data_IF_990420244692
#
_entry.id   IF_990420244692
#
_cell.length_a   1.000
_cell.length_b   1.000
_cell.length_c   1.000
_cell.angle_alpha   90.00
_cell.angle_beta   90.00
_cell.angle_gamma   90.00
#
_symmetry.space_group_name_H-M   'P 1'
#
loop_
_entity.id
_entity.type
_entity.pdbx_description
1 polymer ?
#
# COMPACT_ATOMS: atom_id res chain seq x y z
N UNK A 1 -73.98 -23.64 16.80
CA UNK A 1 -73.23 -22.76 17.40
C UNK A 1 -72.68 -21.66 16.67
N UNK A 2 -72.86 -20.71 16.32
CA UNK A 2 -72.66 -19.44 15.57
C UNK A 2 -72.90 -18.44 16.20
N UNK A 3 -71.93 -17.62 15.94
CA UNK A 3 -71.41 -15.86 16.42
C UNK A 3 -71.75 -15.68 18.08
N UNK A 4 -71.44 -14.06 18.12
CA UNK A 4 -71.70 -12.91 17.60
C UNK A 4 -70.45 -12.37 17.30
N UNK A 5 -70.56 -11.16 15.78
CA UNK A 5 -70.91 -10.11 15.53
C UNK A 5 -70.37 -8.75 16.65
N UNK A 6 -69.82 -7.79 16.22
CA UNK A 6 -70.10 -6.34 16.48
C UNK A 6 -68.73 -5.68 15.83
N UNK A 7 -69.08 -4.40 15.35
CA UNK A 7 -69.75 -3.62 14.91
C UNK A 7 -69.54 -2.10 14.32
N UNK A 8 -69.93 -1.86 12.77
CA UNK A 8 -68.71 -0.20 12.40
C UNK A 8 -69.31 1.12 13.50
N UNK A 9 -68.59 1.79 13.53
CA UNK A 9 -68.65 3.16 13.10
C UNK A 9 -67.45 4.44 13.44
N UNK A 10 -67.04 5.27 12.16
CA UNK A 10 -68.17 6.17 11.99
C UNK A 10 -67.18 7.48 11.24
N UNK A 11 -67.54 7.50 9.92
CA UNK A 11 -67.29 8.82 9.53
C UNK A 11 -65.94 9.84 9.66
N UNK A 12 -65.43 10.92 8.92
CA UNK A 12 -65.49 10.99 7.43
C UNK A 12 -64.75 12.27 6.94
N UNK A 13 -64.55 12.64 5.80
CA UNK A 13 -64.31 13.83 5.34
C UNK A 13 -62.91 14.24 5.50
N UNK A 14 -61.84 14.56 4.35
CA UNK A 14 -62.12 15.45 3.17
C UNK A 14 -60.88 16.75 3.58
N UNK A 15 -60.25 16.56 1.95
CA UNK A 15 -59.55 17.96 1.57
C UNK A 15 -58.32 17.41 1.36
N UNK A 16 -57.52 17.48 0.73
CA UNK A 16 -56.90 18.52 -0.50
C UNK A 16 -55.76 19.35 -0.08
N UNK A 17 -54.68 19.07 -0.69
CA UNK A 17 -53.59 19.62 -0.44
C UNK A 17 -52.35 19.16 -0.54
N UNK A 18 -51.72 19.67 -2.58
CA UNK A 18 -50.20 20.21 -2.56
C UNK A 18 -48.97 18.97 -2.63
N UNK A 19 -48.73 19.15 -3.95
CA UNK A 19 -47.48 18.27 -3.90
C UNK A 19 -46.55 19.45 -3.37
N UNK A 20 -45.45 18.94 -2.12
CA UNK A 20 -43.93 19.70 -1.80
C UNK A 20 -43.51 18.42 -1.79
N UNK A 21 -42.31 18.55 -2.86
CA UNK A 21 -40.65 17.78 -3.02
C UNK A 21 -39.77 17.67 -1.45
N UNK A 22 -40.41 17.35 -0.62
CA UNK A 22 -39.11 16.91 0.36
C UNK A 22 -37.77 16.27 -0.38
N UNK A 23 -36.79 16.81 -0.37
CA UNK A 23 -35.36 16.52 -0.70
C UNK A 23 -35.29 15.85 0.27
N UNK A 24 -35.00 14.57 0.46
CA UNK A 24 -33.38 14.00 1.09
C UNK A 24 -32.17 13.91 0.63
N UNK A 25 -32.33 15.00 1.04
CA UNK A 25 -30.09 15.33 0.75
C UNK A 25 -29.55 14.56 2.02
N UNK A 26 -29.81 13.61 1.52
CA UNK A 26 -28.58 12.54 2.40
C UNK A 26 -27.35 12.34 2.12
N UNK A 27 -26.71 13.23 3.20
CA UNK A 27 -25.25 13.33 3.00
C UNK A 27 -24.60 12.12 3.63
N UNK A 28 -24.27 11.38 2.10
CA UNK A 28 -23.47 10.64 2.29
C UNK A 28 -22.34 11.14 2.60
N UNK A 29 -21.97 11.15 3.49
CA UNK A 29 -20.45 10.72 4.58
C UNK A 29 -20.25 9.54 3.90
N UNK A 30 -19.66 9.45 3.10
CA UNK A 30 -18.59 8.37 2.63
C UNK A 30 -17.62 7.96 3.34
N UNK A 31 -17.52 6.98 3.98
CA UNK A 31 -16.11 6.83 5.08
C UNK A 31 -15.29 6.84 3.66
N UNK A 32 -14.05 7.53 3.53
CA UNK A 32 -12.77 7.32 3.05
C UNK A 32 -12.28 5.69 3.19
N UNK A 33 -12.87 4.90 2.98
CA UNK A 33 -12.83 3.12 3.42
C UNK A 33 -11.88 2.61 1.78
N UNK A 34 -10.28 2.56 2.29
CA UNK A 34 -9.67 2.01 1.15
C UNK A 34 -10.30 0.78 0.80
N UNK A 35 -11.21 0.46 -0.17
CA UNK A 35 -11.99 -0.72 -0.56
C UNK A 35 -10.25 -1.37 -1.26
N UNK A 36 -10.51 -2.68 -0.98
CA UNK A 36 -9.46 -3.56 -1.58
C UNK A 36 -8.84 -3.52 -3.27
N UNK A 37 -7.78 -3.41 -3.28
CA UNK A 37 -6.82 -2.65 -4.24
C UNK A 37 -6.60 -4.03 -5.35
N UNK A 38 -7.23 -5.06 -5.30
CA UNK A 38 -7.28 -6.03 -6.07
C UNK A 38 -7.12 -5.92 -7.55
N UNK A 39 -5.67 -5.52 -8.67
CA UNK A 39 -5.96 -5.55 -10.07
C UNK A 39 -5.24 -4.46 -10.60
N UNK A 40 -5.53 -2.89 -9.49
CA UNK A 40 -5.17 -2.06 -9.69
C UNK A 40 -3.33 -1.68 -10.32
N UNK A 41 -3.14 -0.84 -11.59
CA UNK A 41 -1.29 -0.87 -11.66
C UNK A 41 -1.15 0.22 -10.23
N UNK A 42 -0.12 -0.26 -9.65
CA UNK A 42 0.28 0.62 -8.51
C UNK A 42 1.53 1.07 -8.94
N UNK A 43 2.20 2.15 -8.80
CA UNK A 43 3.51 2.85 -8.52
C UNK A 43 3.87 3.40 -7.53
N UNK A 44 5.71 3.75 -7.55
CA UNK A 44 6.35 4.46 -6.15
C UNK A 44 6.56 5.84 -7.11
N UNK A 45 6.93 6.39 -6.59
CA UNK A 45 7.66 7.89 -6.42
C UNK A 45 8.60 8.25 -5.50
N UNK A 46 10.02 8.53 -5.28
CA UNK A 46 10.93 8.63 -4.37
C UNK A 46 11.40 9.87 -4.53
N UNK A 47 11.78 10.85 -3.60
CA UNK A 47 12.58 11.41 -3.57
C UNK A 47 13.75 11.75 -2.48
N UNK A 48 15.18 11.81 -3.19
CA UNK A 48 16.26 11.95 -2.08
C UNK A 48 16.75 12.83 -2.12
N UNK A 49 16.37 13.48 -1.14
CA UNK A 49 17.14 14.82 -0.75
C UNK A 49 18.72 15.08 -0.43
N UNK A 50 19.28 16.01 -1.16
CA UNK A 50 20.64 16.45 -0.60
C UNK A 50 21.10 15.99 0.54
N UNK A 51 22.33 15.68 0.41
CA UNK A 51 22.80 15.25 2.08
C UNK A 51 22.16 14.12 2.47
N UNK A 52 22.19 14.16 4.07
CA UNK A 52 21.92 13.43 4.80
C UNK A 52 19.98 13.70 5.68
N UNK A 53 19.64 14.64 5.89
CA UNK A 53 19.14 15.55 6.58
C UNK A 53 17.74 14.92 5.96
N UNK A 54 16.72 14.79 6.44
CA UNK A 54 14.86 14.10 6.18
C UNK A 54 14.78 15.32 5.37
N UNK A 55 14.34 15.01 4.15
CA UNK A 55 13.35 15.64 3.48
C UNK A 55 11.58 16.20 3.79
N UNK A 56 11.44 17.20 3.63
CA UNK A 56 10.13 17.99 4.34
C UNK A 56 8.95 17.37 3.92
N UNK A 57 8.24 16.68 4.32
CA UNK A 57 7.38 16.13 3.78
C UNK A 57 5.67 16.83 3.34
N UNK A 58 5.49 18.33 3.53
CA UNK A 58 4.36 18.90 3.95
C UNK A 58 3.84 18.57 1.86
N UNK A 59 4.92 18.91 1.38
CA UNK A 59 4.53 19.75 0.00
C UNK A 59 3.92 18.19 -0.53
N UNK A 60 4.81 17.41 -0.22
CA UNK A 60 4.26 15.85 -1.09
C UNK A 60 2.95 15.48 -0.90
N UNK A 61 2.67 15.73 0.77
CA UNK A 61 1.52 15.51 1.79
C UNK A 61 0.22 16.29 0.77
N UNK A 62 0.40 17.83 0.74
CA UNK A 62 -0.47 18.53 -0.26
C UNK A 62 -0.50 17.85 -1.86
N UNK A 63 0.75 17.52 -2.79
CA UNK A 63 0.46 16.79 -3.96
C UNK A 63 -0.60 15.57 -4.45
N UNK A 64 0.34 14.98 -3.11
CA UNK A 64 -1.08 13.56 -2.83
C UNK A 64 -2.23 13.13 -2.78
N UNK A 65 -2.98 14.33 -1.85
CA UNK A 65 -4.22 15.13 -1.70
C UNK A 65 -4.60 15.16 -3.34
N UNK A 66 -3.85 16.06 -3.56
CA UNK A 66 -4.11 16.74 -4.91
C UNK A 66 -4.65 15.63 -5.90
N UNK A 67 -3.69 15.04 -6.12
CA UNK A 67 -3.83 13.75 -7.01
C UNK A 67 -4.32 12.68 -6.75
N UNK A 68 -4.94 12.92 -5.41
CA UNK A 68 -5.55 11.64 -4.89
C UNK A 68 -5.08 10.17 -4.57
N UNK A 69 -3.50 10.23 -4.15
CA UNK A 69 -3.23 9.00 -3.86
C UNK A 69 -3.21 9.17 -2.15
N UNK A 70 -3.24 8.64 -1.41
CA UNK A 70 -3.81 8.22 0.02
C UNK A 70 -2.29 8.91 0.52
N UNK A 71 -2.89 9.95 1.80
CA UNK A 71 -1.39 10.31 2.38
C UNK A 71 -1.19 9.12 3.57
N UNK A 72 -1.70 8.31 3.85
CA UNK A 72 -1.46 6.80 4.49
C UNK A 72 -0.36 6.16 3.50
N UNK A 73 -0.04 6.43 2.24
CA UNK A 73 0.97 6.12 1.09
C UNK A 73 2.18 6.66 1.22
N UNK A 74 2.35 7.07 2.04
CA UNK A 74 3.63 8.65 2.22
C UNK A 74 4.19 7.96 3.45
N UNK A 75 5.78 7.53 2.84
CA UNK A 75 6.75 7.40 4.04
C UNK A 75 8.03 7.46 3.67
N UNK A 76 8.99 7.94 5.08
CA UNK A 76 10.36 8.14 4.52
C UNK A 76 11.44 7.56 5.46
N UNK A 77 12.47 7.84 5.01
CA UNK A 77 13.69 7.11 5.79
C UNK A 77 14.54 8.19 6.05
N UNK A 78 15.68 8.63 6.41
CA UNK A 78 16.62 9.29 6.42
C UNK A 78 16.38 10.71 5.16
N UNK A 79 17.21 10.73 4.66
CA UNK A 79 16.99 11.62 3.38
C UNK A 79 15.84 10.97 1.94
N UNK A 80 14.91 9.81 2.42
CA UNK A 80 14.30 9.65 1.24
C UNK A 80 12.81 9.69 1.65
N UNK A 81 12.08 9.98 0.80
CA UNK A 81 10.58 10.41 1.06
C UNK A 81 9.54 9.32 -0.03
N UNK A 82 8.95 8.67 0.34
CA UNK A 82 8.31 8.01 -0.63
C UNK A 82 7.13 7.98 -0.65
N UNK A 83 6.23 7.83 -1.88
CA UNK A 83 4.63 8.12 -1.91
C UNK A 83 4.68 6.79 -2.96
N UNK A 84 3.47 5.65 -2.59
CA UNK A 84 3.00 4.47 -3.12
C UNK A 84 1.64 4.91 -3.51
N UNK A 85 0.73 4.56 -4.16
CA UNK A 85 -0.19 4.43 -4.86
C UNK A 85 -0.66 3.87 -6.23
N UNK A 86 -2.30 4.23 -6.63
CA UNK A 86 -2.36 4.02 -7.91
C UNK A 86 -1.14 4.58 -9.17
N UNK A 87 -0.93 3.67 -10.02
CA UNK A 87 0.36 4.65 -11.50
C UNK A 87 -0.01 6.01 -11.63
N UNK A 88 -2.18 6.05 -11.75
CA UNK A 88 -1.66 7.37 -12.95
C UNK A 88 -1.57 8.47 -11.69
N UNK A 89 -2.05 8.68 -10.76
CA UNK A 89 -2.09 9.11 -9.54
C UNK A 89 -0.87 9.35 -8.72
N UNK A 90 0.12 8.56 -8.83
CA UNK A 90 1.47 8.71 -8.89
C UNK A 90 2.35 9.37 -9.69
N UNK A 91 1.94 8.90 -11.20
CA UNK A 91 2.22 9.94 -12.11
C UNK A 91 2.79 11.59 -12.12
N UNK A 92 1.09 11.67 -11.90
CA UNK A 92 0.49 13.23 -11.54
C UNK A 92 1.32 13.88 -10.83
N UNK A 93 1.73 13.41 -9.35
CA UNK A 93 2.40 13.77 -8.32
C UNK A 93 3.72 14.00 -9.20
N UNK A 94 4.67 12.89 -9.45
CA UNK A 94 5.94 13.01 -10.23
C UNK A 94 5.91 14.08 -11.21
N UNK A 95 5.30 14.71 -11.73
CA UNK A 95 5.30 15.21 -12.78
C UNK A 95 5.60 16.78 -12.62
N UNK A 96 4.77 17.30 -11.01
CA UNK A 96 4.84 18.44 -10.10
C UNK A 96 5.92 18.24 -9.08
N UNK A 97 6.82 17.49 -9.18
CA UNK A 97 7.65 17.30 -7.93
C UNK A 97 9.05 18.40 -7.81
N UNK A 98 9.21 18.71 -9.15
CA UNK A 98 10.48 19.38 -9.50
C UNK A 98 9.83 21.06 -9.09
N UNK A 99 9.19 21.10 -8.92
CA UNK A 99 8.47 22.86 -8.87
C UNK A 99 8.78 22.77 -7.09
N UNK A 100 8.69 22.10 -6.61
CA UNK A 100 8.65 21.87 -5.03
C UNK A 100 9.45 20.89 -4.13
N UNK A 101 10.47 20.44 -5.22
CA UNK A 101 11.97 19.59 -4.70
C UNK A 101 12.84 19.96 -5.52
N UNK A 102 13.09 20.76 -5.75
CA UNK A 102 13.90 21.69 -6.43
C UNK A 102 15.71 20.67 -5.86
N UNK A 103 16.33 20.48 -6.95
CA UNK A 103 17.62 19.38 -6.63
C UNK A 103 17.38 18.54 -5.94
N UNK A 104 16.64 17.79 -5.70
CA UNK A 104 16.33 16.61 -5.24
C UNK A 104 16.33 15.56 -6.29
N UNK A 105 16.65 14.02 -6.00
CA UNK A 105 16.87 13.49 -7.09
C UNK A 105 15.64 12.33 -7.03
N UNK A 106 14.34 12.34 -8.66
CA UNK A 106 13.64 11.64 -8.04
C UNK A 106 13.66 10.94 -8.91
N UNK A 107 13.63 9.27 -8.52
CA UNK A 107 13.26 8.16 -8.72
C UNK A 107 11.56 7.47 -9.07
N UNK A 108 11.05 6.96 -10.54
CA UNK A 108 9.76 6.65 -10.19
C UNK A 108 10.08 4.82 -10.37
N UNK A 109 9.01 4.40 -10.12
CA UNK A 109 9.08 2.63 -10.38
C UNK A 109 7.50 2.60 -10.43
N UNK A 110 7.50 2.72 -12.12
CA UNK A 110 6.44 2.43 -12.62
C UNK A 110 5.67 0.79 -12.56
N UNK A 111 6.71 -0.18 -12.86
CA UNK A 111 6.06 -1.67 -12.64
C UNK A 111 6.83 -2.26 -12.04
N UNK A 112 5.90 -3.34 -10.68
CA UNK A 112 6.71 -4.50 -10.09
C UNK A 112 7.72 -5.03 -10.91
N UNK A 113 8.40 -5.56 -11.09
CA UNK A 113 9.22 -7.34 -11.48
C UNK A 113 8.78 -8.62 -11.51
N UNK A 114 8.15 -7.82 -9.70
CA UNK A 114 7.37 -9.37 -9.30
C UNK A 114 6.43 -9.26 -8.46
N UNK A 115 5.32 -10.24 -8.51
CA UNK A 115 4.14 -10.05 -7.89
C UNK A 115 3.81 -11.42 -7.28
N UNK A 116 3.29 -11.19 -6.55
CA UNK A 116 2.50 -12.32 -5.66
C UNK A 116 1.08 -12.07 -5.08
N UNK A 117 0.17 -12.87 -5.42
CA UNK A 117 -1.27 -11.89 -4.54
C UNK A 117 -1.92 -13.41 -4.05
N UNK A 118 -3.06 -13.32 -3.61
CA UNK A 118 -3.74 -14.44 -3.36
C UNK A 118 -4.02 -15.20 -3.97
N UNK A 119 -4.72 -14.56 -5.30
CA UNK A 119 -4.75 -15.94 -6.13
C UNK A 119 -4.00 -17.05 -6.51
N UNK A 120 -2.67 -16.86 -6.23
CA UNK A 120 -1.70 -18.30 -6.26
C UNK A 120 -2.36 -18.98 -5.15
N UNK A 121 -2.66 -19.00 -4.14
CA UNK A 121 -3.24 -19.89 -2.71
C UNK A 121 -4.23 -20.31 -2.85
N UNK A 122 -4.57 -21.39 -2.35
CA UNK A 122 -5.85 -22.37 -2.19
C UNK A 122 -6.91 -21.73 -1.85
N UNK A 123 -6.55 -21.00 -0.88
CA UNK A 123 -7.64 -20.05 -0.34
C UNK A 123 -7.41 -18.66 -0.85
N UNK A 124 -8.23 -18.51 -2.02
CA UNK A 124 -8.33 -17.03 -2.70
C UNK A 124 -8.78 -15.69 -2.16
N UNK A 125 -9.53 -15.69 -0.67
CA UNK A 125 -10.00 -14.93 -0.29
C UNK A 125 -9.14 -13.91 0.39
N UNK A 126 -9.32 -12.82 -0.10
CA UNK A 126 -8.96 -11.55 0.39
C UNK A 126 -9.27 -10.67 1.55
N UNK A 127 -8.67 -10.18 2.67
CA UNK A 127 -9.10 -9.30 3.26
C UNK A 127 -9.70 -7.72 2.60
N UNK A 128 -10.77 -7.33 3.48
CA UNK A 128 -11.62 -6.02 2.81
C UNK A 128 -10.69 -4.75 2.69
N UNK A 129 -9.63 -4.76 3.60
CA UNK A 129 -9.03 -3.40 3.98
C UNK A 129 -7.35 -4.29 4.12
N UNK A 130 -6.12 -3.16 3.77
CA UNK A 130 -5.21 -3.82 3.98
C UNK A 130 -4.07 -2.60 4.19
N UNK A 131 -3.12 -3.07 4.93
CA UNK A 131 -1.84 -2.12 5.35
C UNK A 131 -0.86 -2.51 4.63
N UNK A 132 0.10 -1.50 4.12
CA UNK A 132 1.34 -1.60 3.35
C UNK A 132 2.70 -1.80 4.12
N UNK A 133 3.24 -2.29 3.91
CA UNK A 133 4.54 -2.33 4.65
C UNK A 133 5.39 -2.26 3.64
N UNK A 134 6.65 -0.75 3.49
CA UNK A 134 7.34 -0.87 2.28
C UNK A 134 8.65 -0.79 2.91
N UNK A 135 9.56 -1.59 2.37
CA UNK A 135 11.47 -1.75 2.39
C UNK A 135 11.64 -1.18 1.33
N UNK A 136 13.02 -1.07 1.35
CA UNK A 136 14.31 -0.86 0.31
C UNK A 136 15.43 -1.56 0.91
N UNK A 137 15.91 -1.88 -0.11
CA UNK A 137 17.45 -2.53 -0.67
C UNK A 137 17.78 -2.06 -1.76
N UNK A 138 19.30 -2.31 -1.61
CA UNK A 138 19.96 -2.30 -3.49
C UNK A 138 20.45 -3.47 -4.01
N UNK A 139 20.67 -3.92 -4.80
CA UNK A 139 20.91 -5.02 -5.43
C UNK A 139 22.33 -4.82 -5.54
N UNK A 140 23.01 -5.75 -5.44
CA UNK A 140 24.94 -5.94 -5.31
C UNK A 140 25.01 -5.54 -6.96
N UNK A 141 26.59 -4.45 -6.68
CA UNK A 141 26.86 -3.88 -7.49
C UNK A 141 26.96 -4.76 -8.96
N UNK A 142 27.68 -5.62 -8.78
CA UNK A 142 27.57 -6.63 -9.99
C UNK A 142 26.68 -6.63 -10.65
N UNK A 143 26.56 -7.13 -12.14
CA UNK A 143 25.21 -6.92 -13.23
C UNK A 143 25.10 -8.13 -13.29
N UNK A 144 25.52 -9.14 -13.14
CA UNK A 144 25.61 -10.47 -13.86
C UNK A 144 24.84 -11.01 -12.31
N UNK A 145 25.19 -11.03 -10.95
CA UNK A 145 24.48 -11.02 -9.67
C UNK A 145 22.76 -10.44 -9.93
N UNK A 146 23.03 -9.30 -10.26
CA UNK A 146 21.71 -8.49 -10.34
C UNK A 146 20.16 -9.28 -11.47
N UNK A 147 20.70 -9.59 -12.66
CA UNK A 147 20.38 -10.62 -14.13
C UNK A 147 20.09 -11.51 -12.94
N UNK A 148 21.06 -12.31 -12.42
CA UNK A 148 20.17 -13.47 -11.95
C UNK A 148 19.17 -13.77 -10.77
N UNK A 149 19.52 -12.17 -9.92
CA UNK A 149 18.39 -12.19 -8.75
C UNK A 149 17.05 -12.19 -9.42
N UNK A 150 16.61 -11.39 -10.94
CA UNK A 150 15.91 -11.06 -11.79
C UNK A 150 14.80 -12.60 -12.35
N UNK A 151 16.29 -13.27 -12.78
CA UNK A 151 16.00 -14.44 -13.27
C UNK A 151 15.36 -15.45 -12.35
N UNK A 152 15.58 -15.52 -10.79
CA UNK A 152 15.45 -16.57 -9.61
C UNK A 152 13.45 -16.31 -9.32
N UNK A 153 13.43 -14.85 -8.94
CA UNK A 153 12.21 -14.43 -9.20
C UNK A 153 10.90 -14.17 -10.01
N UNK A 154 11.56 -14.61 -11.55
CA UNK A 154 10.88 -14.96 -12.92
C UNK A 154 10.23 -16.03 -12.50
N UNK A 155 11.24 -17.28 -11.92
CA UNK A 155 10.83 -18.60 -12.04
C UNK A 155 10.44 -19.07 -10.86
N UNK A 156 10.47 -18.19 -9.48
CA UNK A 156 10.00 -18.76 -8.38
C UNK A 156 8.90 -19.05 -8.14
N UNK A 157 7.55 -19.18 -8.91
CA UNK A 157 6.64 -19.82 -8.71
C UNK A 157 6.60 -21.29 -9.36
N UNK A 158 7.48 -21.36 -10.08
CA UNK A 158 8.09 -22.47 -10.46
C UNK A 158 8.76 -23.53 -9.90
N UNK A 159 10.17 -23.55 -9.83
CA UNK A 159 11.39 -24.05 -9.08
C UNK A 159 11.13 -23.62 -7.13
N UNK A 160 10.40 -22.85 -6.90
CA UNK A 160 10.17 -22.72 -5.53
C UNK A 160 8.95 -22.58 -5.13
N UNK A 161 7.60 -23.08 -5.61
CA UNK A 161 6.57 -23.18 -5.09
C UNK A 161 6.43 -22.88 -3.41
N UNK A 162 6.90 -23.46 -2.94
CA UNK A 162 6.98 -23.38 -1.60
C UNK A 162 7.50 -21.69 -0.99
N UNK A 163 8.09 -20.77 -1.86
CA UNK A 163 8.02 -19.66 -1.06
C UNK A 163 6.76 -18.74 -1.54
N UNK A 164 6.32 -19.04 -2.25
CA UNK A 164 4.49 -18.66 -2.26
C UNK A 164 3.36 -19.13 -1.53
N UNK A 165 3.55 -20.70 -0.95
CA UNK A 165 2.84 -21.22 -0.23
C UNK A 165 3.08 -20.55 1.36
N UNK A 166 4.41 -20.17 1.26
CA UNK A 166 4.71 -19.78 2.62
C UNK A 166 4.06 -18.32 3.13
N UNK A 167 3.59 -17.42 1.81
CA UNK A 167 3.33 -15.85 1.93
C UNK A 167 1.61 -16.37 2.15
N UNK A 168 1.28 -17.41 1.28
CA UNK A 168 -0.38 -17.62 1.56
C UNK A 168 -0.75 -17.79 3.31
N UNK A 169 0.52 -18.82 4.14
CA UNK A 169 0.55 -19.77 5.28
C UNK A 169 0.72 -17.96 5.96
N UNK A 170 1.32 -17.16 6.01
CA UNK A 170 1.29 -15.71 6.30
C UNK A 170 0.50 -14.76 6.17
N UNK A 171 -0.71 -15.14 5.44
CA UNK A 171 -1.83 -14.54 5.11
C UNK A 171 -1.41 -13.08 4.42
N UNK A 172 -0.17 -12.99 3.73
CA UNK A 172 0.12 -11.68 3.10
C UNK A 172 -1.26 -12.08 1.79
N UNK A 173 -1.63 -10.51 1.69
CA UNK A 173 -2.36 -10.11 0.37
C UNK A 173 -1.60 -10.23 -0.74
N UNK A 174 -0.68 -9.51 -0.90
CA UNK A 174 0.26 -9.28 -1.86
C UNK A 174 1.80 -8.88 -1.83
N UNK A 175 2.63 -9.28 -2.93
CA UNK A 175 3.92 -8.53 -2.45
C UNK A 175 4.34 -7.92 -4.00
N UNK A 176 4.71 -6.61 -3.63
CA UNK A 176 5.20 -6.49 -5.18
C UNK A 176 6.65 -6.10 -5.15
N UNK A 177 7.20 -6.17 -5.84
CA UNK A 177 9.02 -5.61 -5.80
C UNK A 177 9.24 -4.90 -6.90
N UNK A 178 9.51 -3.40 -7.29
CA UNK A 178 9.95 -2.87 -7.61
C UNK A 178 11.61 -2.23 -8.29
N UNK A 179 11.98 -1.95 -9.18
CA UNK A 179 13.29 -2.07 -9.40
C UNK A 179 13.78 -0.69 -10.11
N UNK A 180 14.79 0.49 -9.88
CA UNK A 180 14.99 1.36 -10.76
C UNK A 180 16.70 1.30 -10.37
N UNK A 181 17.22 1.01 -11.42
CA UNK A 181 18.71 0.87 -11.48
C UNK A 181 18.94 -0.51 -10.66
N UNK A 182 19.59 -0.30 -9.69
CA UNK A 182 20.22 -1.61 -8.50
C UNK A 182 18.78 -1.41 -7.12
N UNK A 183 18.09 -0.38 -7.17
CA UNK A 183 17.37 -0.17 -6.02
C UNK A 183 16.29 -0.76 -6.42
N UNK A 184 15.78 -1.66 -4.92
CA UNK A 184 14.72 -2.36 -4.66
C UNK A 184 13.84 -1.46 -3.73
N UNK A 185 12.38 -1.48 -4.28
CA UNK A 185 11.54 -1.38 -3.22
C UNK A 185 10.29 -2.34 -3.15
N UNK A 186 10.46 -3.34 -1.76
CA UNK A 186 9.31 -4.09 -1.57
C UNK A 186 7.95 -3.49 -0.91
N UNK A 187 6.97 -4.35 -1.79
CA UNK A 187 5.55 -3.67 -0.86
C UNK A 187 5.23 -4.98 -0.39
N UNK A 188 4.94 -4.80 1.02
CA UNK A 188 4.43 -6.10 1.83
C UNK A 188 2.75 -5.65 1.76
N UNK A 189 1.51 -6.17 1.40
CA UNK A 189 0.28 -5.86 1.74
C UNK A 189 -0.36 -6.84 2.74
N UNK A 190 -0.83 -6.42 3.92
CA UNK A 190 -1.10 -7.24 4.85
C UNK A 190 -2.87 -7.34 5.17
N UNK A 191 -3.34 -8.01 5.63
CA UNK A 191 -4.92 -7.73 6.26
C UNK A 191 -4.47 -6.21 7.55
N UNK A 192 -5.84 -5.81 7.20
CA UNK A 192 -5.38 -4.72 7.83
C UNK A 192 -5.74 -4.51 9.93
N UNK A 193 -4.77 -3.90 10.82
CA UNK A 193 -5.04 -4.23 11.51
C UNK A 193 -3.70 -5.84 12.03
N UNK A 194 -3.68 -6.11 11.47
CA UNK A 194 -2.13 -7.00 11.13
C UNK A 194 -0.61 -6.22 11.56
N UNK A 195 0.48 -7.29 11.98
CA UNK A 195 1.72 -6.66 11.98
C UNK A 195 2.51 -7.54 11.50
N UNK A 196 3.67 -6.91 10.84
CA UNK A 196 4.14 -7.81 10.08
C UNK A 196 5.10 -9.04 10.58
N UNK A 197 5.34 -8.71 12.00
CA UNK A 197 6.12 -9.29 12.81
C UNK A 197 5.64 -10.57 13.36
N UNK A 198 4.43 -10.22 13.49
CA UNK A 198 3.28 -11.71 13.78
C UNK A 198 3.13 -12.44 12.90
N UNK A 199 3.06 -11.69 11.30
CA UNK A 199 2.90 -12.83 10.06
C UNK A 199 4.24 -13.61 9.66
N UNK A 200 4.95 -13.03 9.13
CA UNK A 200 6.13 -12.98 8.50
C UNK A 200 6.79 -14.48 9.03
N UNK A 201 6.71 -14.81 10.33
CA UNK A 201 7.17 -15.94 10.83
C UNK A 201 6.84 -17.35 10.28
N UNK A 202 5.41 -17.16 9.89
CA UNK A 202 4.50 -18.03 9.26
C UNK A 202 4.73 -18.14 8.11
N UNK A 203 5.78 -17.74 7.35
CA UNK A 203 6.33 -17.92 6.06
C UNK A 203 7.44 -19.61 6.13
N UNK A 204 8.01 -19.18 7.02
CA UNK A 204 9.07 -20.56 6.84
C UNK A 204 8.58 -21.71 8.02
N UNK A 205 7.17 -21.59 8.75
CA UNK A 205 6.80 -21.95 9.88
C UNK A 205 6.20 -23.79 8.75
N UNK A 206 7.54 -24.65 9.05
CA UNK A 206 7.61 -26.27 8.33
C UNK A 206 7.66 -26.33 7.26
N UNK A 207 7.99 -25.09 6.65
CA UNK A 207 8.57 -24.71 5.40
C UNK A 207 10.45 -24.06 5.07
N UNK A 208 11.33 -25.02 4.97
CA UNK A 208 12.62 -25.09 5.29
C UNK A 208 12.91 -24.21 3.66
N UNK A 209 12.65 -24.64 2.62
CA UNK A 209 12.79 -24.22 1.39
C UNK A 209 12.45 -22.37 1.49
N UNK A 210 12.03 -22.14 2.35
CA UNK A 210 12.04 -20.51 2.67
C UNK A 210 13.32 -20.06 2.95
N UNK A 211 13.67 -20.85 3.88
CA UNK A 211 14.94 -20.50 4.62
C UNK A 211 16.52 -21.11 3.68
N UNK A 212 16.43 -21.61 2.55
CA UNK A 212 17.03 -21.75 1.81
C UNK A 212 17.13 -20.62 1.07
N UNK A 213 15.77 -20.08 0.11
CA UNK A 213 15.53 -19.04 -0.58
C UNK A 213 15.85 -17.63 -0.60
N UNK A 214 15.64 -17.53 1.26
CA UNK A 214 16.02 -16.26 2.04
C UNK A 214 17.70 -16.01 1.90
N UNK A 215 18.59 -17.49 2.08
CA UNK A 215 20.17 -17.62 2.26
C UNK A 215 20.40 -17.21 0.98
N UNK A 216 19.62 -17.91 -0.11
CA UNK A 216 20.16 -17.36 -1.82
C UNK A 216 19.59 -16.17 -1.98
N UNK A 217 18.82 -15.53 -1.73
CA UNK A 217 18.71 -14.09 -1.97
C UNK A 217 19.53 -13.09 -1.32
N UNK A 218 19.62 -13.34 -0.26
CA UNK A 218 21.03 -12.39 0.50
C UNK A 218 22.15 -12.40 -0.09
N UNK A 219 22.37 -12.54 -1.01
CA UNK A 219 24.07 -13.25 -1.76
C UNK A 219 23.72 -11.44 -2.99
N UNK A 220 22.42 -11.30 -3.15
CA UNK A 220 21.72 -10.56 -4.46
C UNK A 220 21.94 -9.15 -3.73
N UNK A 221 21.47 -8.96 -2.72
CA UNK A 221 21.20 -7.83 -1.61
C UNK A 221 22.57 -6.94 -0.68
N UNK A 222 22.26 -5.61 -0.78
CA UNK A 222 23.10 -4.68 0.19
C UNK A 222 22.50 -3.50 0.50
N UNK A 223 22.67 -3.21 1.60
CA UNK A 223 22.15 -1.53 2.00
C UNK A 223 22.03 -0.68 1.58
N UNK A 224 21.24 0.30 1.00
CA UNK A 224 21.12 1.46 0.82
C UNK A 224 22.56 2.25 1.48
N UNK A 225 23.01 3.88 0.81
CA UNK A 225 24.03 4.51 1.74
C UNK A 225 23.43 5.06 2.55
N UNK A 226 24.57 4.74 4.02
CA UNK A 226 23.44 5.82 5.25
C UNK A 226 23.42 4.64 6.23
N UNK A 227 22.73 3.17 5.84
CA UNK A 227 22.68 1.63 6.43
C UNK A 227 23.71 1.62 7.58
N UNK A 228 23.53 0.86 8.33
CA UNK A 228 24.27 0.00 9.40
C UNK A 228 24.80 -0.87 8.79
N UNK A 229 26.47 -1.19 9.22
CA UNK A 229 26.64 -2.41 8.98
C UNK A 229 25.75 -3.84 9.04
N UNK A 230 25.85 -4.43 7.76
CA UNK A 230 25.10 -5.65 7.69
C UNK A 230 23.76 -5.41 7.67
N UNK A 231 23.27 -4.31 7.83
CA UNK A 231 21.86 -3.85 7.88
C UNK A 231 21.60 -3.97 5.71
N UNK A 232 20.77 -5.02 5.81
CA UNK A 232 19.99 -4.90 3.95
C UNK A 232 18.75 -4.18 3.92
N UNK A 233 17.82 -4.94 4.17
CA UNK A 233 16.62 -4.16 4.14
C UNK A 233 15.85 -3.44 4.86
N UNK A 234 16.15 -2.09 4.44
CA UNK A 234 15.42 -0.53 5.59
C UNK A 234 13.71 -0.75 5.40
N UNK A 235 13.53 -0.89 6.23
CA UNK A 235 11.47 -0.05 6.86
C UNK A 235 11.64 1.29 6.65
N UNK A 236 10.65 1.50 5.88
CA UNK A 236 10.52 3.23 5.46
C UNK A 236 9.16 3.62 6.53
N UNK A 237 9.41 4.50 7.33
CA UNK A 237 7.88 4.86 7.92
C UNK A 237 7.14 5.47 7.63
N UNK A 238 5.85 5.28 8.08
CA UNK A 238 4.95 6.06 7.44
C UNK A 238 4.67 7.62 7.91
N UNK A 239 4.69 8.72 7.44
CA UNK A 239 4.61 10.33 7.46
C UNK A 239 3.20 10.49 8.33
N UNK A 240 3.27 10.34 9.75
CA UNK A 240 2.42 11.02 10.13
C UNK A 240 2.19 12.61 9.84
N UNK A 241 0.95 12.75 9.59
CA UNK A 241 0.11 14.13 9.44
C UNK A 241 0.69 15.04 10.76
N UNK A 242 1.40 16.23 10.34
CA UNK A 242 0.58 17.05 11.30
C UNK A 242 -0.18 17.31 11.91
N UNK A 243 -0.02 17.28 13.33
CA UNK A 243 -1.47 17.83 14.07
C UNK A 243 -1.84 18.90 13.80
N UNK A 244 -3.27 18.95 13.33
CA UNK A 244 -3.51 20.80 13.00
C UNK A 244 -3.42 21.51 13.82
N UNK A 245 -2.47 22.64 13.66
CA UNK A 245 -1.78 24.11 14.44
C UNK A 245 -2.88 23.94 14.60
N UNK A 246 -3.84 24.61 15.90
CA UNK A 246 -5.22 25.41 15.89
C UNK A 246 -5.06 26.64 15.42
N UNK A 247 -5.12 27.48 14.74
CA UNK A 247 -5.32 28.57 14.22
C UNK A 247 -5.81 29.90 15.33
N UNK A 248 -4.79 30.19 15.86
CA UNK A 248 -5.23 31.13 17.17
C UNK A 248 -6.22 32.69 16.37
N UNK A 249 -7.32 32.62 15.84
CA UNK A 249 -8.07 33.96 15.62
C UNK A 249 -7.54 34.46 16.67
N UNK A 250 -6.93 35.84 16.49
CA UNK A 250 -6.95 37.11 16.92
C UNK A 250 -7.95 37.80 16.61
#
# INVERSE_FOLDING_TARGET
MEHPLRSSAKTAALRCGSWHLLGLLLWLLLPLSATAQAGEKMAIVEIIGSGRAPVAAENLLKLCRKYQVPTTGVYSWQNHLVAYGKAASIQAVQKNLAAVYAGSEVKFYAVPFYKFDRQRCAGKTTAKQWDNIILTANLVKDPAKQQEYLNYHDTQFQKWPEVAQGFCNARFQQLLVFRQGRQLMLVISIPHGESLDKLNPRTSLNNPRVDDWNALMKQYQEGLPGTKPGEVWVFLKPVAMPKAVPVHIK
#
